data_IF_072785855372
#
_entry.id   IF_072785855372
#
_cell.length_a   1.000
_cell.length_b   1.000
_cell.length_c   1.000
_cell.angle_alpha   90.00
_cell.angle_beta   90.00
_cell.angle_gamma   90.00
#
_symmetry.space_group_name_H-M   'P 1'
#
loop_
_entity.id
_entity.type
_entity.pdbx_description
1 polymer ?
#
# COMPACT_ATOMS: atom_id res chain seq x y z
N UNK A 1 10.77 -1.28 -16.45
CA UNK A 1 9.71 0.17 -16.98
C UNK A 1 8.74 0.05 -15.74
N UNK A 2 8.49 0.93 -15.05
CA UNK A 2 7.21 0.88 -14.30
C UNK A 2 6.32 1.68 -14.31
N UNK A 3 5.09 2.14 -13.68
CA UNK A 3 3.92 2.95 -14.15
C UNK A 3 3.93 4.32 -12.98
N UNK A 4 3.66 5.66 -13.06
CA UNK A 4 3.63 5.75 -11.74
C UNK A 4 1.91 6.42 -11.75
N UNK A 5 0.78 6.11 -10.81
CA UNK A 5 -0.42 6.30 -11.20
C UNK A 5 -0.32 7.45 -9.35
N UNK A 6 -1.08 8.65 -9.71
CA UNK A 6 -1.82 9.33 -9.06
C UNK A 6 -3.25 9.25 -9.18
N UNK A 7 -3.98 9.23 -7.59
CA UNK A 7 -5.65 8.51 -7.18
C UNK A 7 -5.91 9.95 -6.18
N UNK A 8 -7.23 10.36 -6.47
CA UNK A 8 -7.68 11.16 -5.41
C UNK A 8 -9.09 10.75 -5.44
N UNK A 9 -10.06 10.39 -4.31
CA UNK A 9 -11.35 10.78 -4.06
C UNK A 9 -11.34 11.37 -3.16
N UNK A 10 -13.22 12.08 -3.31
CA UNK A 10 -13.52 12.33 -2.05
C UNK A 10 -15.26 11.68 -2.52
N UNK A 11 -15.35 11.05 -1.50
CA UNK A 11 -16.65 10.56 -0.58
C UNK A 11 -17.74 11.40 0.58
N UNK A 12 -18.60 11.14 1.23
CA UNK A 12 -19.32 11.74 1.69
C UNK A 12 -18.38 12.51 2.84
N UNK A 13 -17.16 11.60 3.45
CA UNK A 13 -16.58 12.05 4.56
C UNK A 13 -15.09 11.33 4.43
N UNK A 14 -15.00 11.53 3.71
CA UNK A 14 -13.39 10.22 3.26
C UNK A 14 -12.87 11.18 1.87
N UNK A 15 -11.65 12.05 1.98
CA UNK A 15 -10.81 12.13 1.04
C UNK A 15 -9.60 10.88 1.17
N UNK A 16 -9.52 10.81 -0.17
CA UNK A 16 -8.57 9.75 -0.17
C UNK A 16 -7.68 10.15 -1.42
N UNK A 17 -5.81 9.99 -0.96
CA UNK A 17 -4.66 10.79 -2.05
C UNK A 17 -4.12 9.49 -1.88
N UNK A 18 -3.33 9.11 -3.20
CA UNK A 18 -2.75 8.18 -2.95
C UNK A 18 -1.49 8.49 -4.40
N UNK A 19 -0.24 7.71 -4.22
CA UNK A 19 1.10 7.65 -5.37
C UNK A 19 1.32 6.03 -5.38
N UNK A 20 1.01 5.70 -6.47
CA UNK A 20 1.40 4.37 -6.40
C UNK A 20 2.60 4.12 -7.57
N UNK A 21 3.59 3.11 -7.65
CA UNK A 21 4.38 2.45 -8.19
C UNK A 21 3.91 1.49 -8.25
N UNK A 22 4.20 1.03 -9.63
CA UNK A 22 3.05 -0.61 -10.33
C UNK A 22 4.18 -1.13 -11.34
N UNK A 23 4.33 -2.59 -11.07
CA UNK A 23 5.24 -3.34 -11.93
C UNK A 23 4.40 -3.31 -12.86
N UNK A 24 5.06 -3.22 -14.16
CA UNK A 24 4.54 -3.83 -15.20
C UNK A 24 3.78 -5.07 -15.65
N UNK A 25 2.41 -5.04 -15.82
CA UNK A 25 2.01 -6.65 -16.53
C UNK A 25 2.99 -6.94 -17.35
N UNK A 26 3.11 -8.55 -16.85
CA UNK A 26 3.64 -9.01 -18.03
C UNK A 26 3.25 -9.39 -19.84
N UNK A 27 4.34 -9.21 -20.73
CA UNK A 27 3.40 -9.13 -22.12
C UNK A 27 2.45 -10.55 -22.37
N UNK A 28 1.09 -10.18 -22.67
CA UNK A 28 -0.11 -10.69 -22.26
C UNK A 28 -1.09 -11.50 -21.41
N UNK A 29 -0.84 -10.72 -20.30
CA UNK A 29 -1.31 -10.40 -19.39
C UNK A 29 -3.02 -9.61 -18.83
N UNK A 30 -3.32 -10.43 -19.00
CA UNK A 30 -4.73 -9.22 -18.70
C UNK A 30 -4.69 -8.20 -17.45
N UNK A 31 -5.02 -6.64 -18.42
CA UNK A 31 -5.05 -5.60 -17.21
C UNK A 31 -6.16 -6.06 -16.16
N UNK A 32 -6.95 -6.62 -15.68
CA UNK A 32 -8.22 -7.36 -15.64
C UNK A 32 -8.39 -8.06 -14.36
N UNK A 33 -7.28 -8.80 -14.79
CA UNK A 33 -7.14 -9.78 -13.98
C UNK A 33 -7.15 -10.32 -12.41
N UNK A 34 -7.21 -8.86 -11.74
CA UNK A 34 -7.53 -8.38 -11.00
C UNK A 34 -6.33 -8.34 -9.91
N UNK A 35 -5.04 -9.45 -10.19
CA UNK A 35 -3.86 -8.89 -9.60
C UNK A 35 -3.37 -7.30 -9.10
N UNK A 36 -3.28 -7.36 -8.10
CA UNK A 36 -2.83 -6.01 -8.02
C UNK A 36 -1.18 -5.99 -7.59
N UNK A 37 -0.66 -5.20 -9.12
CA UNK A 37 1.10 -5.30 -8.89
C UNK A 37 1.86 -3.86 -8.50
N UNK A 38 0.44 -3.45 -7.34
CA UNK A 38 1.42 -2.28 -6.30
C UNK A 38 2.55 -2.82 -5.94
N UNK A 39 3.77 -2.24 -6.15
CA UNK A 39 5.21 -2.58 -5.50
C UNK A 39 5.41 -1.25 -4.20
N UNK A 40 4.89 -0.28 -4.75
CA UNK A 40 4.81 1.24 -3.57
C UNK A 40 3.68 2.12 -3.55
N UNK A 41 3.51 2.07 -2.20
CA UNK A 41 1.74 2.83 -2.12
C UNK A 41 1.93 4.04 -1.40
N UNK A 42 2.22 5.42 -1.35
CA UNK A 42 1.92 6.28 -0.40
C UNK A 42 0.61 6.39 -0.41
N UNK A 43 -0.56 6.95 0.19
CA UNK A 43 -1.73 7.09 0.88
C UNK A 43 -1.82 7.85 2.38
N UNK A 44 -3.37 8.92 1.70
CA UNK A 44 -4.01 9.00 3.08
C UNK A 44 -5.59 8.60 2.68
N UNK A 45 -6.00 8.13 3.78
CA UNK A 45 -7.23 7.43 3.75
C UNK A 45 -7.91 7.33 4.96
N UNK A 46 -8.86 8.32 5.40
CA UNK A 46 -9.52 8.43 6.28
C UNK A 46 -8.88 9.33 7.14
N UNK A 47 -7.82 10.10 7.44
CA UNK A 47 -6.36 10.63 7.86
C UNK A 47 -5.81 9.82 8.63
N UNK A 48 -5.75 8.27 7.77
CA UNK A 48 -4.90 7.74 8.32
C UNK A 48 -3.29 7.79 6.96
N UNK A 49 -2.54 8.07 7.34
CA UNK A 49 -1.02 8.40 6.64
C UNK A 49 -0.66 6.47 6.54
N UNK A 50 -0.21 6.25 4.87
CA UNK A 50 0.12 5.28 4.97
C UNK A 50 1.43 5.18 3.89
N UNK A 51 2.74 4.27 4.41
CA UNK A 51 3.72 3.69 3.05
C UNK A 51 3.32 2.30 3.25
N UNK A 52 3.11 1.52 1.99
CA UNK A 52 3.22 -0.08 2.11
C UNK A 52 4.07 0.04 0.86
N UNK A 53 5.08 -1.31 1.19
CA UNK A 53 5.79 -2.05 -0.10
C UNK A 53 5.30 -3.07 0.02
N UNK A 54 5.13 -4.12 -1.40
CA UNK A 54 4.38 -5.29 -1.58
C UNK A 54 5.89 -6.12 -2.58
N UNK A 55 5.62 -7.28 -2.15
CA UNK A 55 6.68 -8.16 -3.18
C UNK A 55 5.52 -8.50 -4.52
N UNK A 56 6.42 -9.43 -5.37
CA UNK A 56 6.10 -9.77 -6.72
C UNK A 56 4.52 -9.75 -6.64
N UNK A 57 4.41 -10.50 -5.89
CA UNK A 57 3.23 -11.10 -5.86
C UNK A 57 1.66 -10.13 -5.42
N UNK A 58 2.18 -8.97 -4.92
CA UNK A 58 1.38 -7.84 -4.59
C UNK A 58 1.01 -8.21 -2.81
N UNK A 59 1.91 -8.74 -2.32
CA UNK A 59 1.06 -9.17 -1.05
C UNK A 59 1.99 -7.76 -0.36
N UNK A 60 1.44 -7.08 0.76
CA UNK A 60 2.56 -6.23 1.75
C UNK A 60 3.32 -6.70 2.66
N UNK A 61 4.95 -6.41 2.57
CA UNK A 61 5.59 -6.74 3.35
C UNK A 61 6.41 -5.54 4.17
N UNK A 62 6.26 -4.59 4.05
CA UNK A 62 6.53 -3.64 4.56
C UNK A 62 4.91 -2.45 5.09
N UNK A 63 5.48 -2.34 5.74
CA UNK A 63 3.77 -1.08 6.24
C UNK A 63 4.86 0.43 7.33
N UNK A 64 4.49 1.37 6.92
CA UNK A 64 4.32 2.54 7.83
C UNK A 64 3.67 3.43 7.52
N UNK A 65 2.81 3.39 8.99
CA UNK A 65 1.62 3.90 9.02
C UNK A 65 1.74 4.98 10.47
N UNK A 66 0.59 6.33 10.19
CA UNK A 66 0.25 6.76 10.95
C UNK A 66 -1.06 7.37 11.37
N UNK A 67 -1.57 6.72 12.12
CA UNK A 67 -3.19 6.30 12.37
C UNK A 67 -3.75 7.57 12.64
N UNK A 68 -5.49 7.72 12.43
CA UNK A 68 -5.57 9.47 12.84
C UNK A 68 -6.25 9.45 14.24
N UNK A 69 -5.91 8.23 14.92
CA UNK A 69 -5.64 8.65 16.45
C UNK A 69 -3.90 9.34 16.84
N UNK A 70 -3.05 9.02 15.58
CA UNK A 70 -1.54 9.68 15.93
C UNK A 70 -0.49 8.51 15.88
N UNK A 71 -1.24 7.63 16.44
CA UNK A 71 -0.33 6.39 16.48
C UNK A 71 0.22 6.10 15.45
N UNK A 72 1.70 6.09 15.60
CA UNK A 72 2.42 5.57 14.43
C UNK A 72 3.48 4.50 14.61
N UNK A 73 3.07 3.28 13.52
CA UNK A 73 4.40 2.24 13.46
C UNK A 73 5.05 2.10 12.01
N UNK A 74 5.88 0.74 12.64
CA UNK A 74 6.34 0.20 11.25
C UNK A 74 6.15 -1.03 11.73
N UNK A 75 5.85 -1.98 10.21
CA UNK A 75 5.73 -3.25 10.53
C UNK A 75 6.57 -4.14 9.44
N UNK A 76 6.94 -5.28 9.89
CA UNK A 76 7.37 -6.36 8.91
C UNK A 76 6.91 -7.09 8.54
N UNK A 77 6.39 -7.48 7.54
CA UNK A 77 5.03 -9.20 7.30
C UNK A 77 6.07 -10.31 6.88
N UNK A 78 5.45 -11.29 7.00
CA UNK A 78 5.60 -12.51 6.75
C UNK A 78 4.66 -12.74 5.35
N UNK A 79 5.15 -13.81 4.29
CA UNK A 79 4.24 -13.94 3.62
C UNK A 79 3.27 -14.58 3.86
N UNK A 80 2.89 -14.85 4.65
CA UNK A 80 1.09 -15.00 5.66
C UNK A 80 0.49 -13.39 5.63
N UNK A 81 1.61 -12.32 5.34
CA UNK A 81 1.00 -11.44 6.11
C UNK A 81 1.06 -11.42 7.39
N UNK A 82 1.58 -12.24 8.03
CA UNK A 82 1.82 -12.15 9.30
C UNK A 82 2.94 -10.91 10.06
N UNK A 83 2.56 -10.23 11.24
CA UNK A 83 3.47 -9.07 11.37
C UNK A 83 4.70 -10.33 12.32
N UNK A 84 6.18 -9.52 11.85
CA UNK A 84 7.39 -10.63 11.92
C UNK A 84 8.28 -9.65 13.09
N UNK A 85 7.98 -8.02 13.03
CA UNK A 85 8.73 -7.30 13.55
C UNK A 85 7.59 -5.86 13.29
N UNK A 86 7.47 -5.38 14.83
CA UNK A 86 6.87 -4.06 14.87
C UNK A 86 7.65 -2.69 15.73
N UNK A 87 7.43 -1.68 14.99
CA UNK A 87 7.96 -0.76 16.27
C UNK A 87 7.28 0.31 16.31
N UNK A 88 6.81 0.98 17.09
CA UNK A 88 7.29 0.75 18.70
C UNK A 88 6.20 -0.36 18.63
N UNK A 89 6.91 -1.50 20.05
CA UNK A 89 6.71 -2.73 20.41
C UNK A 89 5.00 -2.37 21.15
N UNK A 90 4.00 -2.50 21.23
CA UNK A 90 2.54 -2.47 21.00
C UNK A 90 2.11 -3.65 21.96
#
# INVERSE_FOLDING_TARGET
MCVFRHASARARRTASAGFFVVDRPPAGSDPTDGIDRRRIKLQNIDRDAELLLADAAGKDRIKLRVEKSGDAYIEILDANGQTVFRAPEQ
#
